data_IF_815142610750
#
_entry.id   IF_815142610750
#
_cell.length_a   1.000
_cell.length_b   1.000
_cell.length_c   1.000
_cell.angle_alpha   90.00
_cell.angle_beta   90.00
_cell.angle_gamma   90.00
#
_symmetry.space_group_name_H-M   'P 1'
#
loop_
_entity.id
_entity.type
_entity.pdbx_description
1 polymer ?
#
# COMPACT_ATOMS: atom_id res chain seq x y z
N UNK A 1 5.62 -14.60 -0.26
CA UNK A 1 4.37 -13.59 0.27
C UNK A 1 3.75 -14.51 1.16
N UNK A 2 3.06 -15.09 1.41
CA UNK A 2 2.60 -15.67 2.98
C UNK A 2 4.10 -15.86 3.50
N UNK A 3 5.12 -16.48 3.45
CA UNK A 3 6.42 -16.61 4.36
C UNK A 3 6.81 -15.37 4.62
N UNK A 4 6.85 -14.04 4.17
CA UNK A 4 7.01 -13.00 4.51
C UNK A 4 6.15 -12.67 5.67
N UNK A 5 4.84 -12.23 5.25
CA UNK A 5 4.17 -12.15 6.27
C UNK A 5 4.03 -12.90 7.72
N UNK A 6 3.76 -14.18 7.34
CA UNK A 6 4.54 -15.18 8.61
C UNK A 6 5.72 -15.15 9.43
N UNK A 7 6.84 -13.45 8.82
CA UNK A 7 7.61 -13.48 9.65
C UNK A 7 7.31 -12.09 10.05
N UNK A 8 6.26 -11.48 10.46
CA UNK A 8 6.20 -10.24 10.90
C UNK A 8 6.88 -9.25 10.20
N UNK A 9 6.98 -9.59 8.45
CA UNK A 9 7.78 -8.45 7.84
C UNK A 9 6.65 -7.74 6.80
N UNK A 10 6.26 -6.33 6.70
CA UNK A 10 5.57 -5.36 6.08
C UNK A 10 5.84 -6.03 4.26
N UNK A 11 4.65 -5.87 4.31
CA UNK A 11 4.35 -5.93 2.35
C UNK A 11 3.55 -5.13 1.65
N UNK A 12 4.09 -4.54 0.48
CA UNK A 12 3.94 -3.24 -0.04
C UNK A 12 3.67 -3.56 -1.52
N UNK A 13 2.04 -2.99 -1.70
CA UNK A 13 1.98 -3.78 -3.28
C UNK A 13 0.96 -2.53 -3.85
N UNK A 14 1.69 -1.91 -5.09
CA UNK A 14 0.80 -0.76 -6.09
C UNK A 14 -0.04 -1.13 -7.17
N UNK A 15 -0.24 -0.39 -7.73
CA UNK A 15 -1.42 -0.50 -8.79
C UNK A 15 -2.47 -1.78 -9.17
N UNK A 16 -1.59 -2.25 -9.63
CA UNK A 16 -2.45 -3.96 -9.89
C UNK A 16 -1.39 -5.01 -8.73
N UNK A 17 -1.30 -4.54 -8.06
CA UNK A 17 0.03 -5.92 -7.41
C UNK A 17 -1.16 -6.21 -6.61
N UNK A 18 -1.63 -5.41 -5.45
CA UNK A 18 -2.93 -5.95 -4.72
C UNK A 18 -3.93 -6.89 -5.11
N UNK A 19 -4.07 -7.27 -6.19
CA UNK A 19 -4.77 -8.29 -6.68
C UNK A 19 -3.97 -9.83 -6.48
N UNK A 20 -2.55 -9.65 -6.83
CA UNK A 20 -1.85 -10.96 -5.88
C UNK A 20 -2.22 -10.98 -4.45
N UNK A 21 -2.17 -10.09 -3.74
CA UNK A 21 -2.38 -9.75 -2.20
C UNK A 21 -3.67 -10.51 -1.69
N UNK A 22 -4.77 -9.98 -2.15
CA UNK A 22 -5.95 -10.19 -2.30
C UNK A 22 -6.18 -12.21 -2.18
N UNK A 23 -5.46 -12.66 -4.04
CA UNK A 23 -5.87 -13.54 -4.33
C UNK A 23 -4.71 -14.90 -3.31
N UNK A 24 -3.87 -14.11 -2.53
CA UNK A 24 -3.62 -15.17 -1.37
C UNK A 24 -4.26 -15.15 0.25
N UNK A 25 -5.03 -14.42 0.59
CA UNK A 25 -5.67 -13.82 1.27
C UNK A 25 -5.20 -13.28 2.10
N UNK A 26 -4.26 -12.50 1.69
CA UNK A 26 -3.46 -11.31 2.87
C UNK A 26 -3.57 -10.42 2.99
N UNK A 27 -5.08 -10.17 2.18
CA UNK A 27 -5.85 -8.35 2.66
C UNK A 27 -7.40 -9.08 3.28
N UNK A 28 -7.39 -9.99 3.33
CA UNK A 28 -9.00 -10.42 3.87
C UNK A 28 -9.00 -9.86 5.51
N UNK A 29 -10.02 -9.15 5.80
CA UNK A 29 -10.36 -8.01 7.02
C UNK A 29 -9.35 -6.76 6.89
N UNK A 30 -8.88 -6.47 6.25
CA UNK A 30 -8.27 -5.45 5.61
C UNK A 30 -8.42 -4.13 5.16
N UNK A 31 -7.96 -2.93 5.59
CA UNK A 31 -8.70 -2.12 4.36
C UNK A 31 -7.17 -2.02 3.68
N UNK A 32 -7.54 -1.61 2.28
CA UNK A 32 -6.73 -1.58 1.24
C UNK A 32 -7.12 -0.74 -0.17
N UNK A 33 -6.22 -0.10 -0.65
CA UNK A 33 -6.34 0.57 -2.16
C UNK A 33 -5.87 0.23 -3.37
N UNK A 34 -6.13 0.29 -4.27
CA UNK A 34 -5.47 -0.60 -5.55
C UNK A 34 -5.70 0.51 -7.02
N UNK A 35 -5.20 0.11 -8.22
CA UNK A 35 -5.70 0.78 -9.39
C UNK A 35 -7.37 0.63 -9.67
N UNK A 36 -7.97 1.73 -10.14
CA UNK A 36 -9.50 1.04 -10.27
C UNK A 36 -9.70 0.06 -11.16
N UNK A 37 -10.94 -0.84 -10.74
CA UNK A 37 -11.37 -1.81 -11.56
C UNK A 37 -10.05 -3.35 -11.83
N UNK A 38 -8.96 -3.08 -10.57
CA UNK A 38 -8.57 -3.95 -10.48
C UNK A 38 -9.09 -4.86 -9.01
N UNK A 39 -9.20 -4.53 -7.82
CA UNK A 39 -10.82 -4.99 -7.24
C UNK A 39 -12.02 -4.36 -7.12
N UNK A 40 -12.89 -5.33 -7.27
CA UNK A 40 -14.02 -4.52 -7.03
C UNK A 40 -14.36 -5.55 -5.86
N UNK A 41 -15.44 -4.64 -5.13
CA UNK A 41 -15.76 -5.08 -4.12
C UNK A 41 -17.08 -6.27 -3.42
N UNK A 42 -17.68 -6.88 -5.07
CA UNK A 42 -18.38 -7.71 -4.89
C UNK A 42 -17.46 -8.88 -5.18
N UNK A 43 -16.57 -8.96 -6.21
CA UNK A 43 -15.67 -9.91 -5.96
C UNK A 43 -14.24 -10.20 -4.63
N UNK A 44 -14.61 -9.47 -3.86
CA UNK A 44 -13.74 -9.18 -2.64
C UNK A 44 -14.08 -8.39 -1.69
N UNK A 45 -15.48 -9.42 -0.97
CA UNK A 45 -16.65 -8.50 0.23
C UNK A 45 -15.41 -8.74 1.41
N UNK A 46 -14.78 -9.00 2.01
CA UNK A 46 -13.77 -9.33 3.01
C UNK A 46 -12.52 -8.16 3.00
N UNK A 47 -12.65 -7.40 1.81
CA UNK A 47 -11.39 -6.79 1.51
C UNK A 47 -12.82 -5.11 1.72
N UNK A 48 -11.97 -4.33 2.83
CA UNK A 48 -12.10 -2.51 2.79
C UNK A 48 -12.04 -1.87 1.61
N UNK A 49 -12.10 -1.90 0.69
CA UNK A 49 -11.42 -1.29 -0.33
C UNK A 49 -11.43 0.53 -0.16
N UNK A 50 -10.57 1.30 -0.11
CA UNK A 50 -10.30 2.67 0.44
C UNK A 50 -9.93 3.43 -1.46
N UNK A 51 -10.54 4.56 -1.14
CA UNK A 51 -10.15 5.97 -2.23
C UNK A 51 -8.94 6.24 -2.11
N UNK A 52 -8.41 6.32 -0.49
CA UNK A 52 -7.20 6.90 -0.52
C UNK A 52 -5.50 6.54 -0.96
N UNK A 53 -4.73 7.69 -1.22
CA UNK A 53 -3.53 7.46 -2.28
C UNK A 53 -3.01 6.12 -1.93
N UNK A 54 -2.98 6.44 -0.72
CA UNK A 54 -1.94 5.07 -0.10
C UNK A 54 -2.50 4.38 1.38
N UNK A 55 -2.72 3.60 1.30
CA UNK A 55 -3.35 2.55 2.74
C UNK A 55 -2.24 1.70 3.64
N UNK A 56 -2.43 2.37 4.47
CA UNK A 56 -1.32 1.66 5.81
C UNK A 56 -2.36 0.49 6.50
N UNK A 57 -1.99 -0.53 6.69
CA UNK A 57 -3.45 -1.46 7.82
C UNK A 57 -2.55 -2.69 8.54
N UNK A 58 -1.84 -2.15 9.08
CA UNK A 58 -0.72 -2.92 10.02
C UNK A 58 0.43 -3.18 9.35
N UNK A 59 1.03 -4.36 9.15
CA UNK A 59 2.30 -4.67 8.23
C UNK A 59 1.81 -4.75 6.66
N UNK A 60 0.38 -4.32 6.15
CA UNK A 60 0.15 -4.38 4.70
C UNK A 60 0.49 -3.09 3.98
N UNK A 61 0.89 -2.29 3.51
CA UNK A 61 0.91 -1.16 2.45
C UNK A 61 0.52 -1.52 1.03
N UNK A 62 -0.40 -0.51 0.56
CA UNK A 62 -1.06 -0.49 -0.77
C UNK A 62 -1.56 0.93 -1.37
N UNK A 63 -1.47 0.87 -2.65
CA UNK A 63 -1.05 2.33 -3.11
C UNK A 63 -2.06 2.23 -4.48
N UNK A 64 -2.28 3.50 -5.63
CA UNK A 64 -3.63 2.99 -6.41
C UNK A 64 -2.84 3.40 -7.80
N UNK A 65 -1.41 3.51 -7.87
CA UNK A 65 -0.73 4.15 -9.29
C UNK A 65 0.46 4.84 -9.52
N UNK A 66 0.52 4.95 -10.59
CA UNK A 66 1.93 5.64 -10.99
C UNK A 66 1.65 7.31 -10.17
N UNK A 67 0.50 8.07 -10.15
CA UNK A 67 -0.01 9.41 -9.84
C UNK A 67 0.41 9.37 -8.42
N UNK A 68 0.63 8.23 -7.26
CA UNK A 68 0.37 8.35 -6.07
C UNK A 68 2.01 7.23 -5.49
N UNK A 69 2.66 6.92 -6.67
CA UNK A 69 3.96 6.22 -6.43
C UNK A 69 5.21 7.11 -5.30
N UNK A 70 5.31 8.21 -5.37
CA UNK A 70 5.93 9.15 -4.91
C UNK A 70 5.39 9.40 -2.88
N UNK A 71 3.98 9.20 -3.36
CA UNK A 71 3.58 9.41 -1.94
C UNK A 71 3.21 7.77 -1.33
N UNK A 72 3.64 6.83 -1.84
CA UNK A 72 3.68 5.18 -1.86
C UNK A 72 4.95 5.28 -1.11
N UNK A 73 5.88 5.56 -1.85
CA UNK A 73 7.56 5.71 -1.47
C UNK A 73 8.05 6.26 -0.15
N UNK A 74 7.73 7.33 -0.02
CA UNK A 74 7.65 8.29 1.10
C UNK A 74 6.84 7.48 2.50
N UNK A 75 5.72 7.02 2.06
CA UNK A 75 4.90 6.07 3.77
C UNK A 75 5.91 5.04 3.74
N UNK A 76 6.71 4.18 2.62
CA UNK A 76 7.36 3.09 3.24
C UNK A 76 8.57 3.83 3.79
N UNK A 77 9.40 4.78 3.51
CA UNK A 77 10.28 5.39 4.49
C UNK A 77 9.91 5.82 5.52
N UNK A 78 8.82 6.12 5.61
CA UNK A 78 8.37 6.38 7.26
C UNK A 78 8.00 5.51 8.36
N UNK A 79 7.18 4.28 7.00
CA UNK A 79 7.07 3.18 8.05
C UNK A 79 8.26 2.00 8.63
N UNK A 80 9.28 1.96 7.51
CA UNK A 80 10.78 1.97 7.80
C UNK A 80 11.57 2.63 9.04
N UNK A 81 11.51 3.58 9.08
CA UNK A 81 12.08 4.22 9.72
C UNK A 81 11.98 5.74 10.77
N UNK A 82 11.36 6.33 10.12
CA UNK A 82 10.60 7.88 10.84
C UNK A 82 10.38 8.59 9.43
N UNK A 83 9.66 9.79 10.80
CA UNK A 83 8.83 10.93 9.66
C UNK A 83 9.94 11.57 9.15
N UNK A 84 10.90 11.88 10.13
CA UNK A 84 12.47 12.92 10.24
C UNK A 84 12.92 12.60 8.69
N UNK A 85 13.22 10.91 8.78
CA UNK A 85 13.83 10.52 7.56
C UNK A 85 12.98 10.77 6.41
N UNK A 86 11.54 10.24 6.33
CA UNK A 86 10.35 10.59 5.33
C UNK A 86 10.79 11.96 4.80
N UNK A 87 10.50 12.79 5.93
CA UNK A 87 10.72 14.59 5.29
C UNK A 87 11.67 14.83 4.81
N UNK A 88 12.97 14.85 4.84
CA UNK A 88 14.41 14.98 4.15
C UNK A 88 14.18 14.89 3.25
N UNK A 89 14.05 12.92 2.86
CA UNK A 89 13.86 12.42 1.34
C UNK A 89 12.68 13.75 0.67
N UNK A 90 11.66 13.77 1.10
CA UNK A 90 10.66 14.86 0.83
C UNK A 90 11.27 15.91 0.00
N UNK A 91 11.58 17.00 0.96
CA UNK A 91 12.54 17.76 0.53
C UNK A 91 13.90 18.00 -0.48
N UNK A 92 14.19 17.21 -1.04
CA UNK A 92 14.91 16.29 -1.97
C UNK A 92 14.54 16.22 -3.71
N UNK A 93 12.73 16.27 -3.56
CA UNK A 93 11.70 15.48 -4.43
C UNK A 93 11.39 16.88 -5.08
N UNK A 94 11.17 17.44 -6.60
CA UNK A 94 10.66 18.05 -6.98
C UNK A 94 9.34 17.44 -7.34
N UNK A 95 8.35 18.09 -6.46
CA UNK A 95 6.96 17.34 -6.66
C UNK A 95 5.85 18.76 -5.98
N UNK A 96 5.04 18.81 -6.07
CA UNK A 96 3.76 19.26 -5.88
C UNK A 96 3.52 18.84 -4.03
N UNK A 97 3.35 19.83 -3.04
CA UNK A 97 2.50 19.25 -2.09
C UNK A 97 1.35 18.92 -1.86
#
# INVERSE_FOLDING_TARGET
LKRLHQSNKAVAAICAAPLVLATAGLLDGKRATCYPGVLNPGDWPAISLCDDAVVVDGDVLTSKGPGTAMDFALTIIEYLTDQVTRNRVEAELVRSN
#
